data_IF_340871385467
#
_entry.id   IF_340871385467
#
_cell.length_a   1.000
_cell.length_b   1.000
_cell.length_c   1.000
_cell.angle_alpha   90.00
_cell.angle_beta   90.00
_cell.angle_gamma   90.00
#
_symmetry.space_group_name_H-M   'P 1'
#
loop_
_entity.id
_entity.type
_entity.pdbx_description
1 polymer ?
#
# COMPACT_ATOMS: atom_id res chain seq x y z
N UNK A 1 -30.47 -54.73 -50.00
CA UNK A 1 -28.77 -54.53 -49.47
C UNK A 1 -29.16 -53.11 -49.09
N UNK A 2 -29.29 -52.36 -47.46
CA UNK A 2 -29.39 -51.11 -47.17
C UNK A 2 -28.90 -50.89 -46.45
N UNK A 3 -27.64 -49.75 -47.23
CA UNK A 3 -26.15 -49.38 -46.35
C UNK A 3 -26.76 -48.21 -45.37
N UNK A 4 -26.29 -48.84 -44.00
CA UNK A 4 -27.01 -47.65 -43.17
C UNK A 4 -25.87 -46.66 -43.02
N UNK A 5 -25.63 -45.83 -42.94
CA UNK A 5 -24.30 -44.83 -43.41
C UNK A 5 -24.53 -44.05 -41.67
N UNK A 6 -23.37 -44.22 -41.04
CA UNK A 6 -23.26 -43.94 -39.34
C UNK A 6 -22.37 -42.41 -39.61
N UNK A 7 -23.40 -41.70 -38.76
CA UNK A 7 -23.01 -39.85 -39.10
C UNK A 7 -21.70 -39.95 -37.65
N UNK A 8 -20.44 -39.50 -37.81
CA UNK A 8 -19.67 -39.23 -36.74
C UNK A 8 -19.58 -37.69 -36.35
N UNK A 9 -20.33 -37.32 -35.48
CA UNK A 9 -20.54 -35.91 -34.98
C UNK A 9 -19.27 -35.29 -34.08
N UNK A 10 -18.27 -35.42 -34.26
CA UNK A 10 -16.88 -34.42 -33.68
C UNK A 10 -17.43 -32.96 -33.39
N UNK A 11 -17.40 -33.45 -31.63
CA UNK A 11 -17.94 -32.49 -30.66
C UNK A 11 -16.42 -31.78 -30.50
N UNK A 12 -16.40 -30.33 -31.01
CA UNK A 12 -15.21 -29.41 -30.82
C UNK A 12 -15.39 -28.86 -29.05
N UNK A 13 -14.27 -29.16 -28.07
CA UNK A 13 -14.69 -28.72 -26.88
C UNK A 13 -13.89 -27.37 -27.29
N UNK A 14 -14.76 -26.79 -26.59
CA UNK A 14 -14.16 -25.20 -26.65
C UNK A 14 -13.27 -24.87 -25.17
N UNK A 15 -11.92 -25.07 -25.12
CA UNK A 15 -11.10 -24.63 -23.92
C UNK A 15 -11.30 -23.23 -23.81
N UNK A 16 -11.52 -22.48 -23.06
CA UNK A 16 -11.02 -21.33 -22.70
C UNK A 16 -9.38 -20.59 -22.03
N UNK A 17 -8.60 -20.30 -23.09
CA UNK A 17 -7.30 -19.70 -22.89
C UNK A 17 -7.55 -18.82 -21.70
N UNK A 18 -6.57 -19.33 -21.16
CA UNK A 18 -6.15 -18.32 -20.24
C UNK A 18 -6.05 -16.76 -19.80
N UNK A 19 -6.56 -16.38 -19.35
CA UNK A 19 -6.67 -14.65 -19.49
C UNK A 19 -5.36 -14.33 -18.33
N UNK A 20 -3.55 -14.18 -19.03
CA UNK A 20 -3.11 -13.63 -18.85
C UNK A 20 -3.28 -12.33 -17.83
N UNK A 21 -3.17 -12.55 -17.20
CA UNK A 21 -3.30 -11.43 -15.90
C UNK A 21 -1.95 -10.83 -16.18
N UNK A 22 -1.33 -9.44 -16.85
CA UNK A 22 -0.36 -8.51 -16.60
C UNK A 22 0.50 -8.72 -15.28
N UNK A 23 1.49 -9.44 -15.25
CA UNK A 23 1.69 -9.02 -13.46
C UNK A 23 2.06 -7.14 -13.16
N UNK A 24 1.07 -7.38 -12.69
CA UNK A 24 1.37 -5.84 -11.71
C UNK A 24 2.66 -5.49 -11.33
N UNK A 25 3.29 -4.41 -11.15
CA UNK A 25 4.61 -4.61 -10.92
C UNK A 25 4.95 -3.58 -9.44
N UNK A 26 5.70 -4.53 -8.57
CA UNK A 26 6.22 -3.14 -7.84
C UNK A 26 7.16 -2.04 -8.11
N UNK A 27 7.42 -0.53 -7.72
CA UNK A 27 8.35 0.00 -7.44
C UNK A 27 8.46 0.26 -6.37
N UNK A 28 9.62 0.86 -5.80
CA UNK A 28 10.18 1.02 -4.97
C UNK A 28 11.26 2.13 -4.46
N UNK A 29 10.79 2.91 -3.30
CA UNK A 29 11.31 4.17 -2.92
C UNK A 29 12.13 4.14 -1.66
N UNK A 30 13.26 4.28 -1.05
CA UNK A 30 14.04 4.62 -0.04
C UNK A 30 13.97 6.03 0.48
N UNK A 31 13.04 6.17 1.60
CA UNK A 31 12.91 7.36 2.45
C UNK A 31 14.23 7.31 3.21
N UNK A 32 15.15 8.55 3.28
CA UNK A 32 16.29 8.64 4.12
C UNK A 32 15.84 10.43 4.82
N UNK A 33 15.37 10.14 5.84
CA UNK A 33 15.01 11.25 6.72
C UNK A 33 16.17 12.44 6.53
N UNK A 34 17.14 11.78 6.83
CA UNK A 34 18.25 12.96 6.80
C UNK A 34 18.45 14.01 5.54
N UNK A 35 18.25 13.48 4.20
CA UNK A 35 17.90 13.51 2.80
C UNK A 35 16.65 14.66 2.40
N UNK A 36 15.64 14.50 3.70
CA UNK A 36 14.28 15.29 3.21
C UNK A 36 14.02 16.47 3.91
N UNK A 37 13.57 17.33 3.50
CA UNK A 37 13.19 18.95 3.11
C UNK A 37 12.38 18.52 4.61
N UNK A 38 13.03 19.16 5.53
CA UNK A 38 11.79 19.60 6.87
C UNK A 38 11.08 20.97 6.47
N UNK A 39 9.48 20.21 6.77
CA UNK A 39 8.74 21.77 6.12
C UNK A 39 8.47 22.18 7.92
N UNK A 40 8.34 21.70 9.08
CA UNK A 40 8.18 22.20 10.11
C UNK A 40 8.68 21.38 11.48
N UNK A 41 9.16 22.09 12.59
CA UNK A 41 9.46 21.51 13.82
C UNK A 41 8.27 21.46 15.03
N UNK A 42 8.18 20.92 15.78
CA UNK A 42 7.25 20.80 16.70
C UNK A 42 8.36 20.47 18.10
N UNK A 43 8.41 20.78 19.63
CA UNK A 43 8.57 20.31 20.58
C UNK A 43 8.26 18.32 20.23
N UNK A 44 7.88 17.69 19.86
CA UNK A 44 7.57 16.50 20.03
C UNK A 44 7.23 16.04 18.84
N UNK A 45 8.09 16.58 17.77
CA UNK A 45 7.88 15.96 16.76
C UNK A 45 8.38 16.89 15.19
N UNK A 46 7.74 16.45 14.16
CA UNK A 46 7.79 17.47 12.67
C UNK A 46 7.14 16.65 11.72
N UNK A 47 7.46 17.68 10.75
CA UNK A 47 6.92 17.07 9.47
C UNK A 47 8.18 17.68 7.85
N UNK A 48 8.53 16.78 6.98
CA UNK A 48 9.47 16.58 6.37
C UNK A 48 8.48 15.87 4.78
N UNK A 49 9.07 16.83 3.63
CA UNK A 49 8.77 16.32 2.57
C UNK A 49 10.39 15.31 1.78
N UNK A 50 9.65 14.18 1.33
CA UNK A 50 10.57 13.46 1.06
C UNK A 50 11.22 13.31 -0.48
N UNK A 51 11.75 12.71 -1.46
CA UNK A 51 11.31 12.16 -2.59
C UNK A 51 10.62 11.06 -2.68
N UNK A 52 9.53 10.56 -4.02
CA UNK A 52 8.76 9.58 -3.64
C UNK A 52 9.37 9.16 -5.53
N UNK A 53 8.67 8.86 -6.28
CA UNK A 53 8.55 9.04 -7.52
C UNK A 53 8.20 10.13 -8.08
N UNK A 54 8.80 10.53 -9.57
CA UNK A 54 8.71 11.75 -10.01
C UNK A 54 7.23 12.45 -10.11
N UNK A 55 7.10 13.12 -9.78
CA UNK A 55 5.85 13.69 -9.66
C UNK A 55 5.04 13.29 -8.52
N UNK A 56 5.35 12.43 -7.46
CA UNK A 56 4.77 11.66 -6.17
C UNK A 56 5.52 11.93 -5.18
N UNK A 57 5.61 13.48 -4.41
CA UNK A 57 6.52 13.53 -3.37
C UNK A 57 5.66 12.77 -2.32
N UNK A 58 6.44 12.56 -1.00
CA UNK A 58 6.25 11.81 0.11
C UNK A 58 6.08 12.76 1.27
N UNK A 59 4.99 13.03 1.84
CA UNK A 59 5.05 14.09 3.08
C UNK A 59 4.91 13.03 4.16
N UNK A 60 5.80 13.29 5.31
CA UNK A 60 5.84 12.61 7.11
C UNK A 60 5.79 13.61 7.74
N UNK A 61 5.15 13.31 8.47
CA UNK A 61 4.35 14.19 10.34
C UNK A 61 4.79 12.97 11.40
N UNK A 62 5.57 13.43 12.17
CA UNK A 62 5.42 12.72 13.37
C UNK A 62 4.82 13.27 14.53
N UNK A 63 4.56 13.12 15.71
CA UNK A 63 3.73 13.48 16.83
C UNK A 63 2.82 12.39 17.87
N UNK A 64 3.64 13.14 19.04
CA UNK A 64 3.12 12.23 20.09
C UNK A 64 2.97 10.67 19.81
N UNK A 65 4.43 10.62 18.75
CA UNK A 65 4.83 9.13 18.75
C UNK A 65 4.81 8.08 17.98
N UNK A 66 3.66 9.12 16.96
CA UNK A 66 3.02 8.35 15.95
C UNK A 66 3.46 8.98 14.62
N UNK A 67 3.78 8.41 13.74
CA UNK A 67 4.12 9.08 12.36
C UNK A 67 2.92 8.31 11.25
N UNK A 68 3.01 9.69 10.45
CA UNK A 68 1.86 9.60 9.19
C UNK A 68 2.60 10.08 8.12
N UNK A 69 2.07 8.98 7.25
CA UNK A 69 2.90 9.20 5.60
C UNK A 69 1.73 9.16 4.60
N UNK A 70 1.81 10.31 3.88
CA UNK A 70 0.88 10.46 2.89
C UNK A 70 2.17 10.50 1.45
N UNK A 71 1.76 9.98 0.66
CA UNK A 71 1.76 10.19 -0.94
C UNK A 71 1.51 11.00 -1.91
N UNK A 72 2.09 11.42 -2.93
CA UNK A 72 1.11 12.19 -4.49
C UNK A 72 1.50 13.59 -4.43
N UNK A 73 0.95 14.11 -5.48
CA UNK A 73 0.59 15.77 -5.15
C UNK A 73 0.14 16.01 -3.98
N UNK A 74 0.47 17.37 -3.39
CA UNK A 74 0.12 17.99 -2.06
C UNK A 74 -0.39 16.91 -1.23
N UNK A 75 0.42 16.37 -0.98
CA UNK A 75 0.72 14.62 0.20
C UNK A 75 0.13 15.44 1.22
N UNK A 76 0.90 16.83 1.67
CA UNK A 76 0.75 17.43 2.92
C UNK A 76 -0.69 17.60 3.50
N UNK A 77 -1.90 17.83 2.54
CA UNK A 77 -3.13 18.43 1.82
C UNK A 77 -3.88 16.71 2.07
N UNK A 78 -3.37 15.68 1.86
CA UNK A 78 -4.41 14.88 1.91
C UNK A 78 -5.07 13.99 3.11
N UNK A 79 -5.70 13.58 3.18
CA UNK A 79 -6.57 12.31 4.38
C UNK A 79 -5.16 11.73 4.70
N UNK A 80 -4.46 10.92 4.06
CA UNK A 80 -3.62 10.03 4.68
C UNK A 80 -2.38 10.74 5.40
N UNK A 81 -2.60 12.17 5.58
CA UNK A 81 -1.49 12.73 5.73
C UNK A 81 -2.03 13.49 7.67
N UNK A 82 -3.22 12.83 8.31
CA UNK A 82 -4.08 12.83 9.47
C UNK A 82 -4.09 11.35 9.66
N UNK A 83 -3.93 10.03 8.79
CA UNK A 83 -4.40 9.13 9.29
C UNK A 83 -2.74 8.24 10.31
N UNK A 84 -3.41 7.47 11.19
CA UNK A 84 -2.13 6.91 11.18
C UNK A 84 -2.89 6.26 12.49
N UNK A 85 -2.00 4.84 13.17
CA UNK A 85 -2.87 3.23 13.71
C UNK A 85 -2.51 4.63 15.45
N UNK A 86 -3.86 3.69 15.61
CA UNK A 86 -4.07 3.90 17.36
C UNK A 86 -2.51 3.80 18.21
N UNK A 87 -1.91 2.70 18.34
CA UNK A 87 -0.21 2.13 18.66
C UNK A 87 0.57 3.40 18.04
N UNK A 88 1.55 3.53 18.92
CA UNK A 88 2.83 4.18 18.86
C UNK A 88 3.28 3.94 17.74
N UNK A 89 3.61 4.45 16.75
CA UNK A 89 4.70 3.82 15.87
C UNK A 89 5.48 4.54 14.63
N UNK A 90 6.38 3.95 13.90
CA UNK A 90 6.86 4.33 12.97
C UNK A 90 7.45 3.88 11.79
N UNK A 91 7.70 4.67 10.77
CA UNK A 91 8.17 3.78 9.68
C UNK A 91 9.70 3.24 9.05
N UNK A 92 10.49 3.55 10.69
CA UNK A 92 11.84 3.75 10.72
C UNK A 92 11.91 2.31 11.67
N UNK A 93 12.99 1.83 11.35
CA UNK A 93 13.27 0.61 12.22
C UNK A 93 14.04 1.23 13.98
N UNK A 94 14.31 0.99 14.43
CA UNK A 94 14.94 1.32 15.72
C UNK A 94 16.24 1.17 15.11
N UNK A 95 16.88 2.66 15.51
CA UNK A 95 18.36 3.59 14.71
C UNK A 95 18.76 3.50 13.33
N UNK A 96 17.43 3.20 13.20
CA UNK A 96 16.94 3.55 11.80
C UNK A 96 16.79 4.78 11.23
N UNK A 97 17.05 5.92 9.86
CA UNK A 97 16.82 6.67 9.23
C UNK A 97 16.00 6.78 8.12
N UNK A 98 15.94 5.11 7.19
CA UNK A 98 15.64 4.86 6.18
C UNK A 98 13.93 3.76 6.46
N UNK A 99 13.40 3.96 5.71
CA UNK A 99 11.98 3.28 5.28
C UNK A 99 12.23 2.78 3.73
N UNK A 100 11.16 1.79 3.19
CA UNK A 100 11.13 1.87 1.99
C UNK A 100 9.61 2.06 2.17
N UNK A 101 9.26 2.19 0.70
CA UNK A 101 7.71 2.53 0.36
C UNK A 101 7.59 2.18 -0.88
N UNK A 102 6.48 0.76 -1.03
CA UNK A 102 6.67 0.10 -1.85
C UNK A 102 5.19 0.98 -2.44
N UNK A 103 5.57 0.94 -4.12
CA UNK A 103 4.54 1.58 -4.88
C UNK A 103 3.75 0.79 -5.99
N UNK A 104 2.85 0.56 -6.19
CA UNK A 104 1.73 0.17 -6.60
C UNK A 104 1.42 0.93 -7.82
N UNK A 105 1.45 0.46 -9.26
CA UNK A 105 1.15 1.59 -10.45
C UNK A 105 0.24 0.86 -11.81
N UNK A 106 -0.05 1.78 -11.70
CA UNK A 106 -0.63 1.11 -13.69
C UNK A 106 0.30 1.75 -14.69
N UNK A 107 0.48 1.01 -16.29
CA UNK A 107 1.11 1.18 -17.22
C UNK A 107 0.34 1.76 -17.81
N UNK A 108 0.47 3.52 -18.28
CA UNK A 108 -0.11 3.77 -19.51
C UNK A 108 1.31 4.21 -20.83
N UNK A 109 1.34 3.75 -21.79
CA UNK A 109 2.77 3.62 -22.61
C UNK A 109 3.60 3.66 -21.50
N UNK A 110 4.13 4.48 -21.83
CA UNK A 110 5.75 4.44 -20.73
C UNK A 110 6.11 5.26 -19.46
N UNK A 111 4.55 5.66 -18.99
CA UNK A 111 4.00 6.64 -18.29
C UNK A 111 3.68 5.08 -16.88
N UNK A 112 4.39 5.35 -15.97
CA UNK A 112 4.17 4.35 -14.10
C UNK A 112 3.30 5.82 -13.45
N UNK A 113 1.56 5.17 -12.93
CA UNK A 113 1.02 5.95 -12.69
C UNK A 113 0.07 5.46 -10.95
N UNK A 114 1.39 5.74 -9.76
CA UNK A 114 0.61 4.93 -9.04
C UNK A 114 -0.82 4.99 -8.41
N UNK A 115 -1.44 4.06 -8.23
CA UNK A 115 -2.69 4.14 -7.52
C UNK A 115 -2.94 3.93 -5.78
N UNK A 116 -1.41 3.10 -5.52
CA UNK A 116 -1.28 2.90 -4.04
C UNK A 116 0.12 2.68 -3.27
N UNK A 117 0.23 2.76 -2.46
CA UNK A 117 1.52 2.52 -1.67
C UNK A 117 1.37 2.09 -0.51
N UNK A 118 2.05 0.86 -0.14
CA UNK A 118 2.26 -0.13 0.42
C UNK A 118 3.59 0.45 1.61
N UNK A 119 3.18 0.39 3.37
CA UNK A 119 4.23 0.37 3.87
C UNK A 119 4.28 0.23 5.17
N UNK A 120 5.80 -0.23 5.61
CA UNK A 120 5.56 -0.99 7.18
C UNK A 120 5.85 0.03 7.84
N UNK A 121 5.11 -0.07 9.18
CA UNK A 121 4.73 0.63 10.38
C UNK A 121 5.13 -0.15 11.28
N UNK A 122 6.57 0.06 12.47
CA UNK A 122 6.97 -0.50 13.60
C UNK A 122 6.16 -0.12 14.95
N UNK A 123 5.09 -0.45 15.02
CA UNK A 123 4.44 -0.37 16.04
C UNK A 123 4.97 -0.80 17.53
N UNK A 124 4.16 -0.24 18.65
CA UNK A 124 4.80 -0.88 19.83
C UNK A 124 3.08 -0.15 20.45
N UNK A 125 2.91 -1.14 22.10
CA UNK A 125 2.08 -0.95 22.96
C UNK A 125 2.39 -1.37 23.95
N UNK A 126 3.04 -0.81 25.35
CA UNK A 126 3.41 -1.30 26.90
C UNK A 126 4.50 -2.29 26.00
N UNK A 127 4.12 -3.47 26.90
CA UNK A 127 5.80 -4.09 26.46
C UNK A 127 5.01 -4.75 25.31
N UNK A 128 4.39 -4.74 24.19
CA UNK A 128 4.26 -5.33 22.91
C UNK A 128 4.51 -4.50 21.56
N UNK A 129 5.51 -5.51 20.81
CA UNK A 129 5.83 -5.09 19.42
C UNK A 129 5.13 -5.65 18.26
N UNK A 130 5.27 -4.72 17.22
CA UNK A 130 4.38 -5.13 15.99
C UNK A 130 4.69 -4.63 14.71
N UNK A 131 4.16 -5.39 13.63
CA UNK A 131 4.70 -4.97 12.27
C UNK A 131 3.48 -4.83 11.31
N UNK A 132 2.54 -3.31 10.83
CA UNK A 132 1.57 -3.25 10.60
C UNK A 132 2.07 -2.60 8.93
N UNK A 133 1.26 -3.40 7.98
CA UNK A 133 1.48 -2.93 6.61
C UNK A 133 0.21 -2.09 6.33
N UNK A 134 0.51 -0.80 6.48
CA UNK A 134 -0.44 0.34 5.52
C UNK A 134 -0.75 0.28 4.21
N UNK A 135 -1.51 -0.41 3.74
CA UNK A 135 -2.27 0.11 2.59
C UNK A 135 -2.70 1.17 1.88
N UNK A 136 -2.11 2.23 0.90
CA UNK A 136 -3.20 3.54 0.89
C UNK A 136 -3.11 4.07 -0.56
N UNK A 137 -4.10 4.88 -0.71
CA UNK A 137 -5.07 5.21 -1.93
C UNK A 137 -3.85 6.48 -2.48
N UNK A 138 -3.37 6.43 -3.42
CA UNK A 138 -2.58 7.56 -4.15
C UNK A 138 -3.15 7.68 -5.87
N UNK A 139 -3.87 8.96 -5.88
CA UNK A 139 -4.67 9.82 -7.04
C UNK A 139 -3.78 11.22 -7.08
N UNK A 140 -4.40 11.87 -8.15
CA UNK A 140 -4.09 13.29 -8.77
C UNK A 140 -4.92 14.08 -7.34
N UNK A 141 -6.02 13.36 -7.00
CA UNK A 141 -6.70 14.23 -5.64
C UNK A 141 -6.49 13.87 -4.77
N UNK A 142 -6.51 12.89 -4.03
CA UNK A 142 -6.59 11.85 -2.96
C UNK A 142 -5.35 10.95 -2.76
N UNK A 143 -5.33 11.27 -1.58
CA UNK A 143 -4.74 9.83 -0.65
C UNK A 143 -5.42 9.46 0.86
N UNK A 144 -5.26 8.13 1.03
CA UNK A 144 -5.90 7.94 1.87
C UNK A 144 -5.48 6.71 2.55
N UNK A 145 -5.67 6.05 3.75
CA UNK A 145 -5.33 4.81 4.32
C UNK A 145 -6.63 3.72 3.73
N UNK A 146 -6.04 2.53 3.20
CA UNK A 146 -7.37 1.57 2.74
C UNK A 146 -7.70 0.51 3.51
N UNK A 147 -6.24 -0.13 4.47
CA UNK A 147 -6.44 -0.93 5.33
C UNK A 147 -5.40 -0.90 6.00
N UNK A 148 -5.30 -2.07 7.15
CA UNK A 148 -3.90 -2.40 7.94
C UNK A 148 -4.21 -4.06 7.67
N UNK A 149 -2.69 -4.39 7.82
CA UNK A 149 -2.62 -5.76 7.54
C UNK A 149 -1.35 -6.07 8.67
N UNK A 150 -1.90 -6.72 10.02
CA UNK A 150 -0.91 -7.52 10.97
C UNK A 150 0.18 -8.58 10.39
N UNK A 151 1.06 -7.90 10.14
CA UNK A 151 2.58 -8.39 9.44
C UNK A 151 2.93 -9.99 10.20
N UNK A 152 3.12 -9.71 11.71
CA UNK A 152 3.13 -10.54 12.34
C UNK A 152 1.98 -12.16 12.45
N UNK A 153 0.75 -11.67 12.01
CA UNK A 153 -0.40 -13.04 12.47
C UNK A 153 -0.66 -13.50 11.17
N UNK A 154 0.14 -12.71 9.88
CA UNK A 154 -0.15 -13.26 8.36
C UNK A 154 1.12 -13.74 8.05
N UNK A 155 0.99 -15.01 7.72
CA UNK A 155 2.18 -15.49 7.01
C UNK A 155 2.87 -14.81 5.54
N UNK A 156 2.14 -14.81 4.73
CA UNK A 156 1.66 -13.91 3.18
C UNK A 156 1.31 -12.39 3.58
N UNK A 157 2.00 -11.70 5.16
CA UNK A 157 1.06 -10.35 4.99
C UNK A 157 1.45 -9.36 3.36
N UNK A 158 2.63 -9.26 2.91
CA UNK A 158 2.87 -8.55 1.65
C UNK A 158 2.15 -8.85 0.69
N UNK A 159 1.55 -10.26 0.63
CA UNK A 159 1.32 -10.56 -0.84
C UNK A 159 -0.15 -10.31 -0.38
N UNK A 160 -1.08 -10.12 1.03
CA UNK A 160 -2.35 -10.27 1.18
C UNK A 160 -2.38 -8.44 1.12
N UNK A 161 -1.43 -7.35 1.33
CA UNK A 161 -1.50 -6.52 1.17
C UNK A 161 -1.18 -5.79 -0.19
N UNK A 162 -0.33 -6.47 -1.27
CA UNK A 162 -1.08 -6.32 -2.60
C UNK A 162 -2.01 -6.64 -3.23
N UNK A 163 -2.69 -7.70 -2.93
CA UNK A 163 -4.05 -7.87 -3.32
C UNK A 163 -5.45 -6.73 -2.62
N UNK A 164 -5.11 -6.42 -1.33
CA UNK A 164 -6.12 -5.49 -1.18
C UNK A 164 -5.74 -3.79 -1.83
N UNK A 165 -4.26 -3.40 -2.19
CA UNK A 165 -4.16 -2.79 -2.99
C UNK A 165 -4.44 -2.77 -4.36
N UNK A 166 -4.14 -3.98 -5.02
CA UNK A 166 -4.83 -4.29 -6.63
C UNK A 166 -6.19 -4.12 -6.66
N UNK A 167 -6.80 -4.84 -5.67
CA UNK A 167 -7.90 -5.22 -5.83
C UNK A 167 -9.25 -3.81 -5.44
N UNK A 168 -8.14 -2.98 -4.50
CA UNK A 168 -9.39 -2.19 -3.78
C UNK A 168 -9.11 -0.29 -3.81
N UNK A 169 -7.50 -0.17 -3.76
CA UNK A 169 -7.16 1.29 -3.76
C UNK A 169 -7.69 2.51 -4.51
N UNK A 170 -7.92 1.99 -5.85
CA UNK A 170 -8.13 2.47 -7.15
C UNK A 170 -9.83 2.64 -6.73
N UNK A 171 -10.42 2.71 -6.53
CA UNK A 171 -11.87 2.74 -6.23
C UNK A 171 -12.31 3.29 -4.60
N UNK A 172 -11.38 3.06 -3.72
CA UNK A 172 -12.13 3.46 -2.39
C UNK A 172 -12.34 4.73 -2.06
N UNK A 173 -12.79 5.08 -1.48
CA UNK A 173 -13.77 6.10 -0.91
C UNK A 173 -13.18 6.63 0.12
N UNK A 174 -11.94 7.37 0.29
CA UNK A 174 -11.88 8.31 1.00
C UNK A 174 -12.20 8.62 2.46
N UNK A 175 -13.75 8.82 2.25
CA UNK A 175 -14.81 9.63 3.52
C UNK A 175 -14.96 8.07 4.41
N UNK A 176 -14.52 6.90 4.15
CA UNK A 176 -14.86 6.05 4.41
C UNK A 176 -14.04 5.39 5.61
N UNK A 177 -13.71 4.49 6.23
CA UNK A 177 -12.23 4.38 7.28
C UNK A 177 -11.99 3.05 7.38
N UNK A 178 -10.52 3.12 6.97
CA UNK A 178 -9.71 1.81 7.14
C UNK A 178 -9.44 0.63 8.10
N UNK A 179 -10.17 -0.22 7.90
CA UNK A 179 -10.50 -1.63 8.05
C UNK A 179 -8.94 -2.20 8.24
N UNK A 180 -8.78 -3.42 9.53
CA UNK A 180 -7.83 -4.26 9.59
C UNK A 180 -8.20 -5.42 8.44
N UNK A 181 -7.40 -6.33 7.55
CA UNK A 181 -7.82 -7.73 7.19
C UNK A 181 -6.37 -8.45 7.17
N UNK A 182 -7.14 -9.36 7.23
CA UNK A 182 -6.41 -10.80 7.60
C UNK A 182 -6.29 -10.95 9.00
N UNK A 183 -5.87 -12.01 9.74
CA UNK A 183 -5.44 -11.95 10.84
C UNK A 183 -5.22 -11.08 11.17
N UNK A 184 -5.43 -10.83 12.57
CA UNK A 184 -4.95 -9.60 13.53
C UNK A 184 -4.61 -10.46 15.06
N UNK A 185 -4.48 -9.10 15.45
CA UNK A 185 -3.98 -9.34 17.50
C UNK A 185 -2.49 -9.53 17.53
N UNK A 186 -1.85 -9.95 16.70
CA UNK A 186 -0.10 -9.98 17.11
C UNK A 186 0.73 -8.67 16.74
N UNK A 187 0.08 -7.95 16.17
CA UNK A 187 0.93 -6.60 16.24
C UNK A 187 -0.31 -5.76 16.95
N UNK A 188 0.29 -4.95 17.54
CA UNK A 188 -0.89 -3.33 18.05
C UNK A 188 -1.04 -2.50 17.21
N UNK A 189 -2.53 -2.10 16.68
CA UNK A 189 -2.71 -0.93 15.85
C UNK A 189 -3.41 -0.02 16.37
#
# INVERSE_FOLDING_TARGET
>A
MRTLAVMVAIAFAFVPAPVASNPVKSLYTTIDLKACKRIKRHRDGGSWRCDGLPGYPVFIAEGDLRQFVSAGADAEKRRAATQTLGAFNSIFERGSDRATIEWRFDRRGERQIPYATIVRFHTSSDERRGDVLVVSKVSASEACHVAYVDALANEDAIALARRIADGRARTFDCRREPHPEGATGRSPM
#
